data_IF_599284160769
#
_entry.id   IF_599284160769
#
_cell.length_a   1.000
_cell.length_b   1.000
_cell.length_c   1.000
_cell.angle_alpha   90.00
_cell.angle_beta   90.00
_cell.angle_gamma   90.00
#
_symmetry.space_group_name_H-M   'P 1'
#
loop_
_entity.id
_entity.type
_entity.pdbx_description
1 polymer ?
#
# COMPACT_ATOMS: atom_id res chain seq x y z
N UNK A 1 10.25 3.57 -3.52
CA UNK A 1 8.63 3.88 -3.44
C UNK A 1 8.32 4.63 -3.94
N UNK A 2 7.81 4.92 -4.96
CA UNK A 2 7.05 6.09 -5.94
C UNK A 2 5.47 5.99 -6.30
N UNK A 3 4.56 6.22 -5.29
CA UNK A 3 3.11 6.16 -5.34
C UNK A 3 3.16 7.40 -4.97
N UNK A 4 2.19 8.19 -6.16
CA UNK A 4 2.08 9.57 -6.25
C UNK A 4 0.15 9.85 -5.35
N UNK A 5 -0.48 8.23 -5.63
CA UNK A 5 -1.29 8.52 -4.48
C UNK A 5 -1.41 8.44 -3.21
N UNK A 6 -0.09 8.12 -2.43
CA UNK A 6 0.10 8.08 -1.21
C UNK A 6 -0.19 9.54 -0.83
N UNK A 7 -1.32 10.04 -0.24
CA UNK A 7 -1.68 11.00 0.62
C UNK A 7 -0.88 11.12 2.23
N UNK A 8 -0.69 10.17 2.75
CA UNK A 8 -0.41 10.05 3.99
C UNK A 8 0.62 8.72 4.25
N UNK A 9 1.43 9.03 5.14
CA UNK A 9 2.37 8.11 5.87
C UNK A 9 2.29 8.42 7.46
N UNK A 10 2.11 6.97 8.16
CA UNK A 10 2.27 6.64 9.70
C UNK A 10 3.64 6.26 10.32
N UNK A 11 4.29 6.86 10.63
CA UNK A 11 5.45 5.95 11.45
C UNK A 11 4.93 6.07 12.64
N UNK A 12 5.25 4.58 12.79
CA UNK A 12 4.65 3.82 14.53
C UNK A 12 6.03 3.73 15.47
N UNK A 13 6.09 3.76 16.55
CA UNK A 13 7.26 3.79 17.10
C UNK A 13 8.22 4.33 16.83
N UNK A 14 8.52 6.33 16.21
CA UNK A 14 9.31 6.67 15.86
C UNK A 14 10.21 7.23 16.57
N UNK A 15 10.02 7.16 17.92
CA UNK A 15 11.23 7.58 18.91
C UNK A 15 12.01 6.21 19.40
N UNK A 16 11.88 4.80 18.55
CA UNK A 16 12.68 3.74 18.89
C UNK A 16 14.17 3.68 17.89
N UNK A 17 14.77 4.55 18.33
CA UNK A 17 15.81 4.85 17.76
C UNK A 17 16.76 3.27 17.18
N UNK A 18 17.65 3.50 15.95
CA UNK A 18 17.88 2.41 15.52
C UNK A 18 17.68 2.59 13.80
N UNK A 19 18.56 1.29 13.44
CA UNK A 19 18.28 1.60 11.70
C UNK A 19 17.03 1.97 11.09
N UNK A 20 16.08 1.48 11.29
CA UNK A 20 15.06 1.84 10.55
C UNK A 20 14.37 3.00 11.29
N UNK A 21 14.58 4.21 12.53
CA UNK A 21 14.27 5.43 12.82
C UNK A 21 15.65 6.03 13.12
N UNK A 22 17.22 5.84 12.00
CA UNK A 22 17.51 6.71 12.08
C UNK A 22 16.78 8.13 11.17
N UNK A 23 17.52 9.31 11.11
CA UNK A 23 18.03 10.28 10.63
C UNK A 23 17.56 10.20 9.00
N UNK A 24 18.23 9.27 8.29
CA UNK A 24 18.20 9.16 6.37
C UNK A 24 16.77 8.23 6.51
N UNK A 25 16.87 7.31 7.55
CA UNK A 25 15.51 6.43 7.41
C UNK A 25 14.06 6.75 6.98
N UNK A 26 13.76 8.08 8.72
CA UNK A 26 12.80 8.98 8.09
C UNK A 26 12.68 9.58 7.63
N UNK A 27 13.59 10.52 6.83
CA UNK A 27 13.67 11.48 5.40
C UNK A 27 13.32 10.65 4.23
N UNK A 28 13.71 9.25 4.12
CA UNK A 28 13.38 8.27 2.67
C UNK A 28 11.61 7.83 3.22
N UNK A 29 11.39 8.02 4.55
CA UNK A 29 9.67 7.02 4.97
C UNK A 29 8.75 8.83 4.63
N UNK A 30 9.26 9.74 5.44
CA UNK A 30 8.70 11.02 4.93
C UNK A 30 8.88 11.08 3.08
N UNK A 31 9.58 11.06 2.35
CA UNK A 31 9.89 11.72 1.14
C UNK A 31 8.31 10.16 0.08
N UNK A 32 8.23 9.56 1.09
CA UNK A 32 6.86 8.79 0.27
C UNK A 32 5.47 9.61 -0.30
N UNK A 33 5.20 10.62 0.77
CA UNK A 33 3.99 11.15 0.97
C UNK A 33 4.41 12.50 0.06
N UNK A 34 5.37 12.90 -0.53
CA UNK A 34 6.19 14.04 -1.26
C UNK A 34 5.43 14.36 -2.48
N UNK A 35 4.85 13.29 -3.30
CA UNK A 35 4.31 13.06 -4.30
C UNK A 35 2.99 13.35 -4.51
N UNK A 36 2.42 13.98 -3.53
CA UNK A 36 1.18 14.09 -3.42
C UNK A 36 0.48 15.51 -2.82
N UNK A 37 -0.27 16.36 -2.95
CA UNK A 37 -0.50 17.97 -2.91
C UNK A 37 -0.90 17.91 -1.62
N UNK A 38 -1.67 16.59 -0.93
CA UNK A 38 -2.23 16.69 0.05
C UNK A 38 -1.17 15.81 1.31
N UNK A 39 -0.37 15.02 0.63
CA UNK A 39 0.92 15.10 1.01
C UNK A 39 1.39 15.58 3.04
N UNK A 40 0.73 14.00 3.78
CA UNK A 40 0.88 14.51 5.20
C UNK A 40 1.41 13.60 5.79
N UNK A 41 2.42 13.64 6.90
CA UNK A 41 3.06 12.45 7.70
C UNK A 41 3.07 12.88 9.20
N UNK A 42 2.62 11.62 10.18
CA UNK A 42 2.58 11.84 11.48
C UNK A 42 3.74 10.82 11.93
N UNK A 43 4.07 11.31 12.68
CA UNK A 43 5.35 10.37 13.50
C UNK A 43 4.61 10.51 15.14
N UNK A 44 4.15 8.59 15.28
CA UNK A 44 4.15 8.72 16.82
C UNK A 44 4.85 8.03 17.17
N UNK A 45 5.04 8.78 18.18
CA UNK A 45 6.40 8.94 19.37
C UNK A 45 5.60 9.43 20.52
N UNK A 46 6.51 8.96 21.97
CA UNK A 46 6.31 9.11 23.11
C UNK A 46 7.45 10.45 23.64
N UNK A 47 7.84 10.33 22.57
CA UNK A 47 9.32 11.28 22.93
C UNK A 47 9.84 12.05 21.46
N UNK A 48 10.65 13.13 21.01
CA UNK A 48 11.22 14.14 20.20
C UNK A 48 12.72 13.62 20.26
N UNK A 49 13.15 12.35 19.34
CA UNK A 49 14.80 12.00 19.43
C UNK A 49 15.42 13.34 18.32
N UNK A 50 16.96 13.09 18.77
CA UNK A 50 18.23 13.93 17.43
C UNK A 50 17.60 13.16 16.34
N UNK A 51 17.80 12.14 15.98
CA UNK A 51 17.26 11.31 14.26
C UNK A 51 15.89 12.47 14.08
N UNK A 52 14.37 12.26 14.68
CA UNK A 52 13.52 12.80 14.26
C UNK A 52 13.85 14.59 14.43
N UNK A 53 13.98 15.21 15.47
CA UNK A 53 14.21 16.49 15.09
C UNK A 53 14.87 17.00 13.56
N UNK A 54 15.78 16.01 13.23
CA UNK A 54 17.21 16.52 11.88
C UNK A 54 16.60 16.32 10.62
N UNK A 55 15.18 15.31 10.54
CA UNK A 55 14.52 14.92 9.75
C UNK A 55 13.49 15.79 9.64
N UNK A 56 13.06 16.16 10.80
CA UNK A 56 11.51 17.39 10.26
C UNK A 56 12.60 18.61 9.80
N UNK A 57 13.58 19.18 10.75
CA UNK A 57 14.20 20.77 10.05
C UNK A 57 14.51 20.35 8.72
N UNK A 58 15.09 18.84 8.16
CA UNK A 58 15.59 19.23 6.60
C UNK A 58 14.40 19.46 5.76
N UNK A 59 12.99 18.57 6.44
CA UNK A 59 11.73 18.10 5.29
C UNK A 59 11.70 19.48 5.39
N UNK A 60 11.69 20.56 6.44
CA UNK A 60 10.71 22.13 6.35
C UNK A 60 11.48 22.78 5.55
N UNK A 61 12.86 22.77 5.78
CA UNK A 61 13.99 23.52 4.85
C UNK A 61 13.79 23.57 3.35
N UNK A 62 13.56 21.93 3.23
CA UNK A 62 13.29 21.68 1.41
C UNK A 62 11.66 22.18 1.58
N UNK A 63 11.40 21.69 2.03
CA UNK A 63 9.78 22.69 1.97
C UNK A 63 9.84 24.02 1.68
N UNK A 64 9.95 24.94 2.70
CA UNK A 64 10.28 26.60 2.55
C UNK A 64 10.84 26.88 1.44
N UNK A 65 12.37 26.30 1.02
CA UNK A 65 12.82 26.83 -0.58
C UNK A 65 11.56 26.27 -2.04
N UNK A 66 11.25 24.64 -1.80
CA UNK A 66 9.89 24.89 -2.52
C UNK A 66 8.67 25.76 -2.50
N UNK A 67 8.52 26.20 -1.54
CA UNK A 67 7.31 27.34 -1.10
C UNK A 67 7.59 28.76 -2.16
N UNK A 68 9.14 29.40 -1.30
CA UNK A 68 9.34 30.27 -1.94
C UNK A 68 9.86 30.49 -3.65
N UNK A 69 10.01 28.69 -4.27
CA UNK A 69 10.85 28.96 -5.86
C UNK A 69 9.00 29.09 -6.48
N UNK A 70 7.98 28.37 -5.63
CA UNK A 70 6.35 28.30 -6.16
C UNK A 70 5.81 29.69 -6.28
N UNK A 71 6.30 30.39 -5.52
CA UNK A 71 5.72 31.75 -5.16
C UNK A 71 6.33 32.50 -6.11
N UNK A 72 7.61 32.73 -6.49
CA UNK A 72 8.47 33.67 -7.07
C UNK A 72 8.01 33.09 -8.50
N UNK A 73 7.99 31.78 -8.99
CA UNK A 73 7.34 31.44 -10.52
C UNK A 73 5.81 31.22 -11.06
N UNK A 74 5.20 31.54 -9.62
CA UNK A 74 3.74 31.25 -10.03
C UNK A 74 3.22 29.77 -10.31
N UNK A 75 3.89 28.70 -9.84
CA UNK A 75 3.87 27.59 -9.74
C UNK A 75 2.67 27.15 -8.72
N UNK A 76 1.86 26.51 -9.09
CA UNK A 76 0.35 25.42 -7.92
C UNK A 76 0.72 24.52 -8.22
N UNK A 77 1.09 23.68 -7.11
CA UNK A 77 1.38 22.42 -6.73
C UNK A 77 -0.12 21.72 -7.15
N UNK A 78 0.65 20.72 -7.93
CA UNK A 78 -0.31 19.47 -7.97
C UNK A 78 0.02 18.49 -8.02
N UNK A 79 -0.96 17.31 -7.58
CA UNK A 79 -0.47 15.59 -7.85
C UNK A 79 -0.09 15.21 -8.87
N UNK A 80 1.01 14.28 -8.87
CA UNK A 80 1.64 13.44 -10.54
C UNK A 80 0.19 12.82 -10.41
N UNK A 81 -0.39 12.74 -11.88
CA UNK A 81 -1.03 11.54 -12.55
C UNK A 81 -0.35 10.87 -12.73
N UNK A 82 -0.27 9.54 -12.36
CA UNK A 82 0.46 8.30 -13.08
C UNK A 82 -0.60 7.33 -13.61
N UNK A 83 -0.65 7.09 -14.94
CA UNK A 83 -1.23 5.51 -14.87
C UNK A 83 -1.05 4.92 -13.95
N UNK A 84 -2.04 4.33 -13.28
CA UNK A 84 -1.94 3.13 -13.08
C UNK A 84 -1.66 1.84 -13.78
N UNK A 85 -0.51 1.62 -13.45
CA UNK A 85 -0.07 0.54 -14.46
C UNK A 85 0.08 -0.70 -13.43
N UNK A 86 -0.83 -1.90 -12.93
CA UNK A 86 -0.58 -3.33 -12.60
C UNK A 86 -0.20 -3.97 -11.25
N UNK A 87 -0.09 -3.12 -10.55
CA UNK A 87 0.38 -3.66 -9.12
C UNK A 87 -1.00 -4.16 -8.85
N UNK A 88 -2.14 -3.47 -8.89
CA UNK A 88 -3.94 -4.64 -8.39
C UNK A 88 -3.67 -6.00 -9.37
N UNK A 89 -3.62 -6.22 -10.20
CA UNK A 89 -3.39 -7.28 -11.33
C UNK A 89 -2.34 -8.53 -10.64
N UNK A 90 -1.24 -8.24 -10.05
CA UNK A 90 -0.20 -9.08 -10.02
C UNK A 90 -0.67 -9.93 -8.42
N UNK A 91 -1.38 -9.31 -7.65
CA UNK A 91 -1.60 -10.05 -6.09
C UNK A 91 -2.83 -10.75 -6.23
N UNK A 92 -4.14 -9.93 -6.92
CA UNK A 92 -5.05 -10.54 -7.04
C UNK A 92 -5.53 -12.10 -8.14
N UNK A 93 -4.29 -12.30 -8.82
CA UNK A 93 -4.30 -13.77 -9.61
C UNK A 93 -3.55 -14.68 -9.14
N UNK A 94 -2.51 -14.63 -7.82
CA UNK A 94 -1.58 -15.85 -7.44
C UNK A 94 -2.39 -16.16 -6.49
N UNK A 95 -3.52 -16.26 -5.76
CA UNK A 95 -3.84 -16.65 -4.59
C UNK A 95 -4.90 -17.51 -4.86
N UNK A 96 -5.54 -17.52 -6.31
CA UNK A 96 -6.55 -18.44 -6.61
C UNK A 96 -6.14 -19.48 -7.89
N UNK A 97 -6.00 -20.90 -7.33
CA UNK A 97 -5.33 -21.79 -8.35
C UNK A 97 -6.77 -22.02 -8.46
N UNK A 98 -7.66 -21.42 -9.86
CA UNK A 98 -8.74 -21.89 -10.78
C UNK A 98 -8.59 -23.31 -10.80
N UNK A 99 -8.93 -24.31 -9.96
CA UNK A 99 -9.06 -25.83 -10.48
C UNK A 99 -10.24 -25.27 -11.87
N UNK A 100 -9.33 -26.15 -12.79
CA UNK A 100 -10.14 -25.71 -14.16
C UNK A 100 -11.07 -27.33 -14.20
N UNK A 101 -12.16 -26.66 -13.92
CA UNK A 101 -13.24 -28.11 -13.67
C UNK A 101 -13.90 -28.33 -15.40
N UNK A 102 -13.29 -27.68 -16.52
CA UNK A 102 -13.41 -27.69 -18.02
C UNK A 102 -13.57 -29.63 -18.37
N UNK A 103 -13.18 -30.29 -17.47
CA UNK A 103 -12.41 -31.91 -17.76
C UNK A 103 -13.60 -32.54 -17.27
N UNK A 104 -14.86 -31.71 -16.12
CA UNK A 104 -16.17 -32.89 -15.71
C UNK A 104 -17.33 -32.24 -16.47
N UNK A 105 -17.56 -31.77 -17.28
CA UNK A 105 -18.98 -30.88 -17.87
C UNK A 105 -18.87 -31.78 -19.24
N UNK A 106 -18.72 -33.23 -19.85
CA UNK A 106 -19.35 -33.79 -20.99
C UNK A 106 -20.76 -33.96 -20.54
N UNK A 107 -21.59 -32.94 -21.29
CA UNK A 107 -22.88 -33.12 -22.37
C UNK A 107 -23.72 -33.74 -21.77
N UNK A 108 -24.31 -34.13 -20.68
CA UNK A 108 -25.27 -34.13 -19.99
C UNK A 108 -25.53 -33.59 -18.54
N UNK A 109 -26.45 -33.08 -17.90
CA UNK A 109 -26.49 -32.41 -16.44
C UNK A 109 -26.68 -33.45 -15.56
N UNK A 110 -25.76 -34.26 -15.09
CA UNK A 110 -25.40 -34.68 -14.17
C UNK A 110 -24.83 -34.38 -13.10
N UNK A 111 -25.10 -33.30 -12.27
CA UNK A 111 -25.04 -33.28 -10.88
C UNK A 111 -25.06 -34.61 -9.90
N UNK A 112 -24.68 -35.39 -10.10
CA UNK A 112 -24.49 -36.72 -8.87
C UNK A 112 -23.24 -37.52 -8.65
N UNK A 113 -22.56 -37.21 -7.84
CA UNK A 113 -21.43 -37.54 -6.96
C UNK A 113 -21.92 -38.70 -6.85
N UNK A 114 -21.34 -40.19 -7.37
CA UNK A 114 -21.31 -41.82 -7.04
C UNK A 114 -21.48 -42.44 -5.50
N UNK A 115 -21.49 -41.16 -4.31
CA UNK A 115 -21.80 -41.40 -3.12
C UNK A 115 -23.11 -40.76 -2.67
N UNK A 116 -24.31 -40.05 -3.16
CA UNK A 116 -25.40 -39.97 -2.92
C UNK A 116 -26.36 -40.85 -2.77
N UNK A 117 -26.37 -41.77 -3.86
CA UNK A 117 -27.05 -43.42 -3.80
C UNK A 117 -26.92 -44.22 -2.55
N UNK A 118 -25.55 -44.17 -2.40
CA UNK A 118 -25.07 -44.82 -1.35
C UNK A 118 -25.35 -44.35 0.14
N UNK A 119 -25.64 -43.23 0.74
CA UNK A 119 -25.92 -42.65 1.31
C UNK A 119 -27.93 -43.04 1.74
N UNK A 120 -28.66 -42.59 0.40
CA UNK A 120 -30.00 -42.77 0.08
C UNK A 120 -30.42 -44.25 0.59
N UNK A 121 -29.48 -45.27 0.18
CA UNK A 121 -29.95 -46.85 0.74
C UNK A 121 -30.03 -46.89 1.87
N UNK A 122 -28.96 -45.95 2.85
CA UNK A 122 -28.99 -46.55 4.06
C UNK A 122 -29.84 -46.09 5.05
N UNK A 123 -30.52 -44.63 4.60
CA UNK A 123 -31.63 -44.16 5.12
C UNK A 123 -32.89 -44.73 5.13
N UNK A 124 -33.29 -45.63 4.05
CA UNK A 124 -34.68 -46.76 3.89
C UNK A 124 -34.26 -47.92 4.78
N UNK A 125 -33.75 -48.55 5.18
CA UNK A 125 -33.52 -50.18 6.28
C UNK A 125 -33.75 -49.43 7.62
#
# INVERSE_FOLDING_TARGET
LDIPECGFVAILDADKEGFLRSETSLIQTIGRAARNVDGKVILYADQVTGSMERAMAETNRRREKQMEWNAANGITPESVKSRISDILDSVYEKDHVRADISQFTDSAGAMMGNNLKAHLDAMEK
#
